data_IF_801838734751
#
_entry.id   IF_801838734751
#
_cell.length_a   1.000
_cell.length_b   1.000
_cell.length_c   1.000
_cell.angle_alpha   90.00
_cell.angle_beta   90.00
_cell.angle_gamma   90.00
#
_symmetry.space_group_name_H-M   'P 1'
#
loop_
_entity.id
_entity.type
_entity.pdbx_description
1 polymer ?
#
# COMPACT_ATOMS: atom_id res chain seq x y z
N UNK A 1 5.15 45.66 -53.44
CA UNK A 1 5.25 44.40 -52.93
C UNK A 1 6.61 44.62 -52.13
N UNK A 2 6.35 44.13 -50.76
CA UNK A 2 7.58 44.40 -50.44
C UNK A 2 7.88 43.11 -49.57
N UNK A 3 9.10 42.20 -50.38
CA UNK A 3 9.42 41.13 -50.02
C UNK A 3 10.53 41.15 -48.73
N UNK A 4 9.69 40.57 -47.74
CA UNK A 4 10.60 40.51 -46.78
C UNK A 4 11.19 39.42 -46.26
N UNK A 5 12.59 39.45 -46.74
CA UNK A 5 13.38 37.90 -46.04
C UNK A 5 13.17 37.48 -44.53
N UNK A 6 13.22 36.04 -44.58
CA UNK A 6 13.44 35.41 -43.00
C UNK A 6 14.56 35.90 -42.15
N UNK A 7 15.75 36.19 -43.38
CA UNK A 7 16.96 36.27 -42.69
C UNK A 7 17.25 38.10 -41.64
N UNK A 8 16.29 39.04 -41.98
CA UNK A 8 16.18 40.21 -41.17
C UNK A 8 16.34 40.17 -39.82
N UNK A 9 15.56 39.64 -39.06
CA UNK A 9 15.05 39.78 -37.68
C UNK A 9 16.48 39.23 -36.80
N UNK A 10 17.67 38.71 -36.75
CA UNK A 10 18.61 38.04 -35.90
C UNK A 10 19.39 39.06 -35.13
N UNK A 11 19.91 40.40 -35.83
CA UNK A 11 20.53 41.28 -35.47
C UNK A 11 20.03 42.29 -34.50
N UNK A 12 19.85 42.43 -33.74
CA UNK A 12 19.43 43.58 -32.47
C UNK A 12 18.96 43.06 -31.14
N UNK A 13 19.55 42.03 -30.61
CA UNK A 13 19.37 42.04 -29.36
C UNK A 13 21.47 42.73 -28.65
N UNK A 14 20.98 43.54 -27.62
CA UNK A 14 22.31 43.80 -27.34
C UNK A 14 22.99 43.00 -26.12
N UNK A 15 24.55 42.74 -26.98
CA UNK A 15 24.87 41.26 -26.11
C UNK A 15 24.87 41.33 -24.71
N UNK A 16 24.69 42.46 -23.87
CA UNK A 16 24.15 42.70 -22.30
C UNK A 16 23.22 41.70 -21.94
N UNK A 17 22.29 41.35 -22.71
CA UNK A 17 20.91 40.69 -22.51
C UNK A 17 21.31 39.20 -22.94
N UNK A 18 21.99 38.81 -23.92
CA UNK A 18 22.52 37.49 -23.86
C UNK A 18 23.33 37.09 -22.41
N UNK A 19 24.55 37.92 -21.61
CA UNK A 19 25.05 37.42 -20.89
C UNK A 19 24.43 37.60 -19.65
N UNK A 20 23.33 38.08 -19.56
CA UNK A 20 22.19 37.44 -18.21
C UNK A 20 21.74 36.45 -18.51
N UNK A 21 21.48 36.04 -19.04
CA UNK A 21 20.32 34.81 -19.80
C UNK A 21 21.32 33.71 -19.68
N UNK A 22 22.92 33.93 -19.64
CA UNK A 22 24.03 32.86 -19.31
C UNK A 22 24.40 32.65 -18.30
N UNK A 23 24.46 34.02 -17.56
CA UNK A 23 24.98 33.66 -15.69
C UNK A 23 23.63 33.13 -15.08
N UNK A 24 22.55 32.55 -15.28
CA UNK A 24 21.81 31.57 -13.73
C UNK A 24 23.09 30.54 -14.17
N UNK A 25 24.45 30.74 -13.22
CA UNK A 25 25.02 29.76 -12.65
C UNK A 25 24.12 28.17 -12.03
N UNK A 26 24.38 27.73 -13.48
CA UNK A 26 23.75 26.08 -12.57
C UNK A 26 24.13 26.17 -11.20
N UNK A 27 23.56 26.41 -9.93
CA UNK A 27 23.62 25.52 -8.44
C UNK A 27 24.85 24.74 -8.85
N UNK A 28 25.85 25.48 -7.91
CA UNK A 28 27.27 24.42 -7.83
C UNK A 28 26.35 23.27 -6.78
N UNK A 29 27.23 22.25 -7.43
CA UNK A 29 27.06 20.85 -7.39
C UNK A 29 26.55 20.21 -6.29
N UNK A 30 25.23 20.23 -5.29
CA UNK A 30 25.33 20.21 -3.82
C UNK A 30 26.65 19.58 -3.35
N UNK A 31 26.79 19.20 -2.05
CA UNK A 31 27.29 18.59 -1.65
C UNK A 31 27.34 17.10 -1.42
N UNK A 32 28.05 16.04 -2.09
CA UNK A 32 27.74 14.48 -1.98
C UNK A 32 26.77 14.24 -0.57
N UNK A 33 25.79 13.58 -0.14
CA UNK A 33 25.47 13.36 0.98
C UNK A 33 25.45 12.01 0.96
N UNK A 34 25.84 11.55 2.06
CA UNK A 34 26.44 10.03 2.54
C UNK A 34 25.51 9.63 3.53
N UNK A 35 25.14 8.41 3.40
CA UNK A 35 24.52 7.60 4.50
C UNK A 35 25.36 7.17 5.65
N UNK A 36 24.90 7.68 6.64
CA UNK A 36 26.06 7.45 7.51
C UNK A 36 25.84 6.74 8.56
N UNK A 37 24.30 6.58 8.82
CA UNK A 37 23.28 5.34 9.85
C UNK A 37 22.21 4.80 8.93
N UNK A 38 22.27 3.69 9.77
CA UNK A 38 20.88 2.92 9.33
C UNK A 38 20.50 2.28 10.82
N UNK A 39 19.00 2.94 11.58
CA UNK A 39 18.42 2.71 12.68
C UNK A 39 17.34 1.77 12.58
N UNK A 40 16.71 0.62 13.65
CA UNK A 40 15.63 -0.06 13.41
C UNK A 40 15.31 0.12 14.74
N UNK A 41 13.93 0.80 15.19
CA UNK A 41 13.27 0.81 16.63
C UNK A 41 12.03 0.00 16.23
N UNK A 42 11.20 -0.75 16.95
CA UNK A 42 10.01 -0.92 17.15
C UNK A 42 9.31 -0.09 18.18
N UNK A 43 8.47 0.79 17.47
CA UNK A 43 7.13 2.04 18.31
C UNK A 43 6.15 1.30 17.66
N UNK A 44 5.07 0.99 19.03
CA UNK A 44 4.15 0.42 19.44
C UNK A 44 4.50 -1.60 18.83
N UNK A 45 3.88 -1.70 17.64
CA UNK A 45 4.39 -2.95 17.06
C UNK A 45 5.11 -2.86 15.71
N UNK A 46 5.65 -2.18 15.86
CA UNK A 46 5.73 -1.52 14.10
C UNK A 46 7.19 -1.28 14.12
N UNK A 47 7.99 -1.94 13.49
CA UNK A 47 9.26 -1.52 12.88
C UNK A 47 9.07 -0.03 12.51
N UNK A 48 10.20 0.75 13.13
CA UNK A 48 10.23 2.18 12.13
C UNK A 48 11.49 2.08 11.83
N UNK A 49 11.79 2.88 10.90
CA UNK A 49 13.49 2.83 10.46
C UNK A 49 13.83 3.98 9.87
N UNK A 50 15.25 4.81 10.34
CA UNK A 50 15.98 5.78 10.49
C UNK A 50 17.15 5.57 9.48
N UNK A 51 16.92 6.35 8.53
CA UNK A 51 18.13 6.48 8.03
C UNK A 51 18.80 7.63 8.29
N UNK A 52 20.39 7.84 8.54
CA UNK A 52 20.85 8.78 9.39
C UNK A 52 21.67 9.67 8.07
N UNK A 53 22.62 10.59 7.33
CA UNK A 53 23.32 11.30 6.75
C UNK A 53 24.15 11.89 7.20
N UNK A 54 25.25 11.98 6.60
CA UNK A 54 26.31 13.21 7.22
C UNK A 54 26.41 14.76 7.09
N UNK A 55 24.81 15.03 6.74
CA UNK A 55 24.44 16.30 6.29
C UNK A 55 23.52 16.92 7.68
N UNK A 56 23.01 15.98 8.48
CA UNK A 56 22.12 15.69 9.64
C UNK A 56 20.61 15.75 8.37
N UNK A 57 20.55 15.27 7.56
CA UNK A 57 19.11 15.11 6.92
C UNK A 57 19.37 13.67 7.62
N UNK A 58 17.81 13.25 8.29
CA UNK A 58 17.06 11.86 7.85
C UNK A 58 16.41 11.40 7.61
N UNK A 59 15.63 10.29 6.76
CA UNK A 59 14.75 9.99 6.24
C UNK A 59 14.06 8.36 7.57
N UNK A 60 12.79 8.74 7.22
CA UNK A 60 11.89 7.74 7.90
C UNK A 60 11.09 6.69 6.92
N UNK A 61 11.24 5.58 7.46
CA UNK A 61 10.22 4.31 6.99
C UNK A 61 9.58 3.73 8.00
N UNK A 62 8.68 2.80 6.90
CA UNK A 62 7.99 1.45 8.28
C UNK A 62 7.80 0.44 7.55
N UNK A 63 7.78 -1.09 8.17
CA UNK A 63 7.01 -1.84 8.06
C UNK A 63 6.10 -1.93 8.75
N UNK A 64 5.10 -3.11 8.14
CA UNK A 64 3.58 -3.35 8.64
C UNK A 64 4.33 -3.86 10.06
N UNK A 65 2.71 -3.44 10.96
CA UNK A 65 2.61 -3.43 12.30
C UNK A 65 2.62 -5.21 12.52
N UNK A 66 2.55 -5.35 13.67
CA UNK A 66 2.86 -6.96 13.95
C UNK A 66 4.08 -7.52 13.27
N UNK A 67 5.03 -7.01 12.81
CA UNK A 67 6.23 -7.88 11.95
C UNK A 67 7.34 -7.36 12.42
N UNK A 68 7.71 -7.25 13.93
CA UNK A 68 9.07 -6.82 15.14
C UNK A 68 9.95 -7.87 14.88
N UNK A 69 9.47 -9.04 14.04
CA UNK A 69 10.96 -10.04 13.44
C UNK A 69 11.55 -9.11 12.46
N UNK A 70 11.34 -8.17 11.90
CA UNK A 70 11.45 -7.55 10.68
C UNK A 70 13.04 -6.87 11.05
N UNK A 71 12.76 -5.97 12.38
CA UNK A 71 14.25 -5.36 13.00
C UNK A 71 15.59 -6.01 12.39
N UNK A 72 15.79 -7.60 13.02
CA UNK A 72 16.91 -7.86 12.33
C UNK A 72 17.40 -7.65 11.03
N UNK A 73 15.90 -8.53 10.14
CA UNK A 73 16.15 -7.90 8.83
C UNK A 73 17.05 -6.46 8.42
N UNK A 74 16.52 -5.82 8.82
CA UNK A 74 16.53 -4.34 8.24
C UNK A 74 18.12 -4.34 8.70
N UNK A 75 18.01 -4.40 9.72
CA UNK A 75 19.74 -4.07 10.76
C UNK A 75 20.66 -5.06 9.42
N UNK A 76 20.49 -6.09 9.09
CA UNK A 76 20.98 -6.77 8.27
C UNK A 76 22.09 -6.06 6.73
N UNK A 77 20.88 -5.07 6.83
CA UNK A 77 21.43 -4.36 4.96
C UNK A 77 21.98 -3.02 5.63
N UNK A 78 22.49 -2.62 6.61
CA UNK A 78 22.96 -1.78 7.26
C UNK A 78 24.25 -1.77 6.31
N UNK A 79 25.00 -2.06 6.29
CA UNK A 79 26.57 -2.39 6.31
C UNK A 79 26.26 -2.14 4.03
N UNK A 80 25.41 -2.88 3.66
CA UNK A 80 24.95 -2.16 2.21
C UNK A 80 24.67 -0.88 2.07
N UNK A 81 24.41 0.06 2.59
CA UNK A 81 23.96 1.22 2.77
C UNK A 81 25.34 2.28 3.07
N UNK A 82 25.87 1.98 4.45
CA UNK A 82 26.15 2.93 4.14
C UNK A 82 27.62 3.36 3.35
N UNK A 83 27.83 4.74 3.84
CA UNK A 83 28.53 5.39 2.34
C UNK A 83 27.75 5.46 0.71
N UNK A 84 26.96 5.66 0.56
CA UNK A 84 25.86 5.28 -0.16
C UNK A 84 25.46 6.69 -0.63
N UNK A 85 24.61 7.47 -1.54
CA UNK A 85 24.08 8.91 -1.58
C UNK A 85 22.87 8.22 -1.42
N UNK A 86 22.03 8.50 -0.76
CA UNK A 86 20.85 8.26 -0.32
C UNK A 86 19.47 8.81 -1.37
N UNK A 87 20.04 9.64 -2.20
CA UNK A 87 19.44 10.18 -3.48
C UNK A 87 19.33 9.39 -4.83
N UNK A 88 20.18 8.64 -4.09
CA UNK A 88 20.13 7.56 -5.57
C UNK A 88 19.22 6.55 -4.96
N UNK A 89 18.33 6.69 -5.51
CA UNK A 89 17.21 5.52 -4.27
C UNK A 89 17.47 4.26 -5.31
N UNK A 90 17.37 4.35 -6.57
CA UNK A 90 17.59 3.29 -7.56
C UNK A 90 18.76 2.14 -7.29
N UNK A 91 19.77 2.89 -7.41
CA UNK A 91 21.15 2.58 -7.06
C UNK A 91 20.98 2.08 -5.48
N UNK A 92 20.64 2.32 -4.35
CA UNK A 92 20.98 2.24 -3.49
C UNK A 92 20.09 0.36 -3.44
N UNK A 93 19.04 0.58 -3.89
CA UNK A 93 17.78 -0.51 -4.03
C UNK A 93 18.38 -1.81 -4.89
N UNK A 94 19.12 -1.69 -5.90
CA UNK A 94 19.58 -2.26 -6.95
C UNK A 94 20.18 -3.06 -5.83
N UNK A 95 21.43 -2.71 -5.02
CA UNK A 95 22.18 -3.39 -4.28
C UNK A 95 21.63 -4.41 -3.27
N UNK A 96 20.63 -4.11 -3.08
CA UNK A 96 19.73 -4.48 -1.69
C UNK A 96 19.55 -5.54 -2.73
N UNK A 97 18.55 -5.71 -3.34
CA UNK A 97 17.65 -6.52 -4.51
C UNK A 97 18.74 -7.98 -5.01
N UNK A 98 19.70 -7.26 -5.47
CA UNK A 98 20.95 -8.29 -5.46
C UNK A 98 21.14 -9.06 -4.47
N UNK A 99 21.02 -8.50 -3.47
CA UNK A 99 21.56 -9.83 -2.31
C UNK A 99 20.03 -10.97 -1.95
N UNK A 100 18.98 -10.76 -2.71
CA UNK A 100 18.27 -11.79 -2.46
C UNK A 100 17.19 -11.78 -1.71
N UNK A 101 17.14 -10.25 -1.20
CA UNK A 101 16.50 -9.87 -0.25
C UNK A 101 15.05 -9.71 0.12
N UNK A 102 14.27 -10.14 -1.05
CA UNK A 102 13.27 -10.05 -1.11
C UNK A 102 12.29 -11.24 -0.79
N UNK A 103 12.80 -11.70 -0.38
CA UNK A 103 12.05 -13.57 -0.10
C UNK A 103 12.25 -14.17 0.95
N UNK A 104 12.02 -14.01 1.60
CA UNK A 104 10.11 -13.57 1.99
C UNK A 104 10.12 -12.02 2.64
N UNK A 105 11.12 -11.57 2.93
CA UNK A 105 11.41 -10.38 3.99
C UNK A 105 11.65 -9.05 2.89
N UNK A 106 10.61 -9.05 1.82
CA UNK A 106 10.56 -7.65 0.90
C UNK A 106 9.69 -6.55 1.61
N UNK A 107 9.07 -6.86 2.97
CA UNK A 107 8.69 -5.67 4.07
C UNK A 107 10.30 -4.86 4.55
N UNK A 108 10.98 -5.31 4.85
CA UNK A 108 12.63 -4.94 5.12
C UNK A 108 12.95 -4.04 4.24
N UNK A 109 12.83 -4.14 3.20
CA UNK A 109 13.42 -3.37 1.82
C UNK A 109 12.69 -2.61 1.12
N UNK A 110 11.53 -2.67 1.71
CA UNK A 110 10.38 -1.54 1.45
C UNK A 110 10.59 -0.37 2.03
N UNK A 111 10.18 -0.76 3.73
CA UNK A 111 10.97 0.55 4.35
C UNK A 111 11.96 1.30 4.39
N UNK A 112 13.10 0.66 3.94
CA UNK A 112 14.50 1.15 3.24
C UNK A 112 14.05 2.32 2.73
N UNK A 113 13.47 1.53 1.28
CA UNK A 113 13.09 2.31 0.17
C UNK A 113 12.14 3.47 0.54
N UNK A 114 11.52 3.34 1.41
CA UNK A 114 10.94 4.49 1.68
C UNK A 114 11.30 5.30 2.66
N UNK A 115 12.28 5.26 3.17
CA UNK A 115 13.16 5.85 3.78
C UNK A 115 14.01 7.10 3.26
N UNK A 116 14.81 6.12 1.87
CA UNK A 116 15.29 6.98 0.92
C UNK A 116 14.63 7.81 -0.37
N UNK A 117 13.26 7.39 -0.28
CA UNK A 117 12.33 8.27 -0.87
C UNK A 117 12.27 9.54 -0.25
N UNK A 118 12.32 9.59 1.25
CA UNK A 118 11.70 10.49 2.03
C UNK A 118 12.90 11.35 2.02
N UNK A 119 14.63 11.23 2.09
CA UNK A 119 15.61 11.89 2.32
C UNK A 119 15.71 12.48 0.95
N UNK A 120 15.30 11.61 -0.04
CA UNK A 120 15.71 12.32 -1.38
C UNK A 120 14.78 13.71 -1.96
N UNK A 121 13.67 13.50 -1.18
CA UNK A 121 12.08 14.32 -1.42
C UNK A 121 12.95 15.79 -0.56
N UNK A 122 13.42 15.63 1.07
CA UNK A 122 14.02 16.87 2.00
C UNK A 122 15.45 17.20 1.35
N UNK A 123 16.25 16.28 0.55
CA UNK A 123 16.80 17.12 -0.04
C UNK A 123 17.33 18.03 -1.05
N UNK A 124 15.82 17.39 -1.48
CA UNK A 124 14.91 18.10 -2.75
C UNK A 124 14.56 19.41 -2.71
N UNK A 125 14.13 19.89 -1.61
CA UNK A 125 13.07 20.27 -0.89
C UNK A 125 11.73 20.03 -1.78
N UNK A 126 11.48 19.13 -1.95
CA UNK A 126 10.22 18.54 -2.69
C UNK A 126 9.26 17.68 -1.96
N UNK A 127 7.71 17.14 -1.69
CA UNK A 127 7.05 15.99 -1.62
C UNK A 127 7.43 15.04 -2.81
N UNK A 128 7.67 13.82 -1.85
CA UNK A 128 7.67 12.66 -2.96
C UNK A 128 7.48 12.31 -3.61
N UNK A 129 5.86 13.24 -4.04
CA UNK A 129 5.01 12.67 -4.97
C UNK A 129 5.64 13.42 -6.24
N UNK A 130 6.08 14.33 -5.89
CA UNK A 130 7.04 15.31 -7.25
C UNK A 130 7.97 14.69 -7.95
N UNK A 131 8.61 13.76 -6.88
CA UNK A 131 9.98 13.24 -7.19
C UNK A 131 9.57 12.25 -7.94
N UNK A 132 8.50 11.60 -8.16
CA UNK A 132 7.75 10.44 -8.81
C UNK A 132 6.93 11.24 -9.84
N UNK A 133 6.79 12.58 -10.87
CA UNK A 133 6.74 13.15 -11.32
C UNK A 133 5.29 13.55 -11.92
N UNK A 134 5.20 14.37 -10.34
CA UNK A 134 3.90 15.41 -9.99
C UNK A 134 2.42 14.45 -9.55
N UNK A 135 1.77 15.51 -9.02
CA UNK A 135 0.50 14.59 -8.51
C UNK A 135 -0.67 14.77 -9.73
N UNK A 136 -1.20 13.50 -9.71
CA UNK A 136 -2.27 13.59 -10.85
C UNK A 136 -3.44 13.96 -10.36
N UNK A 137 -3.76 13.63 -9.08
CA UNK A 137 -5.11 14.18 -7.89
C UNK A 137 -4.85 14.58 -6.79
N UNK A 138 -5.36 15.91 -6.43
CA UNK A 138 -5.00 16.43 -5.29
C UNK A 138 -5.69 15.81 -4.12
N UNK A 139 -6.95 14.24 -3.79
CA UNK A 139 -6.91 14.23 -2.97
C UNK A 139 -7.02 12.91 -3.49
N UNK A 140 -6.60 11.78 -2.56
CA UNK A 140 -6.57 10.32 -2.42
C UNK A 140 -7.91 9.41 -1.82
N UNK A 141 -8.90 8.34 -2.42
CA UNK A 141 -9.47 7.65 -2.07
C UNK A 141 -9.07 6.71 -0.88
N UNK A 142 -10.06 6.52 -0.37
CA UNK A 142 -9.60 5.36 0.89
C UNK A 142 -11.05 4.12 0.85
N UNK A 143 -10.81 3.41 1.32
CA UNK A 143 -11.41 2.54 1.84
C UNK A 143 -11.64 2.19 3.56
N UNK A 144 -12.21 1.57 3.91
CA UNK A 144 -12.35 1.23 5.31
C UNK A 144 -11.05 0.47 5.74
N UNK A 145 -9.83 0.74 6.46
CA UNK A 145 -9.57 0.20 7.27
C UNK A 145 -9.27 0.81 8.95
N UNK A 146 -9.32 1.93 9.28
CA UNK A 146 -9.39 2.69 10.43
C UNK A 146 -10.34 2.38 11.26
N UNK A 147 -11.64 2.19 10.50
CA UNK A 147 -12.97 1.76 11.27
C UNK A 147 -13.39 0.68 11.11
N UNK A 148 -12.98 -0.72 11.91
CA UNK A 148 -13.69 -1.89 12.02
C UNK A 148 -14.59 -2.58 13.29
N UNK A 149 -15.79 -2.08 13.28
CA UNK A 149 -16.03 -2.08 14.79
C UNK A 149 -16.06 -3.82 15.02
N UNK A 150 -16.15 -4.50 15.86
CA UNK A 150 -15.90 -5.78 16.22
C UNK A 150 -17.23 -6.48 15.90
N UNK A 151 -17.71 -7.51 14.83
CA UNK A 151 -18.67 -8.15 14.89
C UNK A 151 -19.39 -8.74 15.65
N UNK A 152 -20.45 -8.43 16.28
CA UNK A 152 -21.04 -9.32 17.21
C UNK A 152 -21.12 -11.07 17.53
N UNK A 153 -21.18 -11.40 15.99
CA UNK A 153 -21.30 -12.88 16.22
C UNK A 153 -21.12 -13.34 14.75
N UNK A 154 -21.42 -14.35 13.82
CA UNK A 154 -21.50 -14.62 12.25
C UNK A 154 -22.68 -15.03 11.81
N UNK A 155 -23.58 -14.32 11.94
CA UNK A 155 -24.93 -14.28 11.39
C UNK A 155 -24.62 -12.99 10.03
N UNK A 156 -25.71 -13.26 9.42
CA UNK A 156 -25.92 -12.36 8.17
C UNK A 156 -26.28 -10.54 8.68
N UNK A 157 -26.79 -11.48 9.75
CA UNK A 157 -27.45 -10.52 10.60
C UNK A 157 -26.48 -9.04 11.12
N UNK A 158 -25.33 -10.06 12.14
CA UNK A 158 -24.18 -9.52 12.58
C UNK A 158 -23.20 -8.84 11.36
N UNK A 159 -23.18 -8.96 10.46
CA UNK A 159 -22.03 -8.37 8.87
C UNK A 159 -23.41 -6.84 8.63
N UNK A 160 -24.39 -7.60 8.45
CA UNK A 160 -25.61 -5.90 8.15
C UNK A 160 -25.39 -5.10 8.99
N UNK A 161 -25.35 -5.59 10.33
CA UNK A 161 -25.04 -4.18 11.01
C UNK A 161 -23.97 -4.00 11.18
N UNK A 162 -22.92 -4.55 11.23
CA UNK A 162 -21.36 -4.14 11.12
C UNK A 162 -21.18 -3.29 10.20
N UNK A 163 -21.11 -3.13 8.71
CA UNK A 163 -21.37 -2.79 7.76
C UNK A 163 -22.51 -1.40 7.66
N UNK A 164 -23.40 -1.65 8.81
CA UNK A 164 -23.97 -0.52 8.89
C UNK A 164 -23.76 0.55 9.48
N UNK A 165 -22.51 0.40 11.19
CA UNK A 165 -21.64 1.16 11.48
C UNK A 165 -20.82 1.96 10.80
N UNK A 166 -20.36 1.23 10.19
CA UNK A 166 -19.06 1.54 8.61
C UNK A 166 -19.52 2.40 7.89
N UNK A 167 -20.69 1.85 7.63
CA UNK A 167 -21.52 3.49 6.55
C UNK A 167 -21.73 4.45 7.21
N UNK A 168 -21.78 4.51 8.46
CA UNK A 168 -21.89 5.65 9.22
C UNK A 168 -20.87 6.46 10.25
N UNK A 169 -19.79 5.72 9.56
CA UNK A 169 -18.73 6.56 10.09
C UNK A 169 -18.12 7.51 9.81
N UNK A 170 -17.93 8.54 10.98
CA UNK A 170 -17.78 10.27 10.48
C UNK A 170 -16.67 10.21 9.38
N UNK A 171 -15.60 9.24 9.02
CA UNK A 171 -14.84 9.07 7.87
C UNK A 171 -15.31 9.71 6.50
N UNK A 172 -16.66 8.78 6.44
CA UNK A 172 -17.53 8.84 5.42
C UNK A 172 -16.83 7.86 4.16
N UNK A 173 -16.24 6.62 4.26
CA UNK A 173 -15.99 5.78 3.38
C UNK A 173 -17.04 5.38 2.17
N UNK A 174 -16.85 5.55 1.01
CA UNK A 174 -17.94 4.68 0.00
C UNK A 174 -17.67 3.90 -0.88
N UNK A 175 -16.52 3.35 0.62
CA UNK A 175 -15.77 1.94 -0.52
C UNK A 175 -15.73 1.12 1.29
N UNK A 176 -16.03 -0.44 1.49
CA UNK A 176 -16.05 -0.79 2.62
C UNK A 176 -15.90 -2.72 2.13
N UNK A 177 -14.54 -2.96 2.88
CA UNK A 177 -13.69 -4.41 2.63
C UNK A 177 -14.15 -4.97 3.56
N UNK A 178 -14.76 -6.66 3.78
CA UNK A 178 -15.41 -7.44 4.89
C UNK A 178 -14.61 -8.47 4.85
N UNK A 179 -14.14 -9.06 5.52
CA UNK A 179 -13.22 -10.13 5.51
C UNK A 179 -14.74 -11.46 5.63
N UNK A 180 -14.75 -12.28 4.66
CA UNK A 180 -15.11 -13.67 4.59
C UNK A 180 -14.75 -14.94 4.43
N UNK A 181 -15.52 -16.22 4.30
CA UNK A 181 -14.81 -17.40 4.22
C UNK A 181 -13.70 -17.78 4.90
N UNK A 182 -12.28 -18.03 4.60
CA UNK A 182 -11.55 -18.96 5.30
C UNK A 182 -10.28 -17.27 6.11
N UNK A 183 -10.87 -16.18 5.56
CA UNK A 183 -9.98 -15.01 6.40
C UNK A 183 -10.88 -15.05 7.65
N UNK A 184 -11.73 -15.05 8.10
CA UNK A 184 -12.41 -15.03 9.04
C UNK A 184 -12.56 -16.56 9.60
N UNK A 185 -11.61 -16.93 10.36
CA UNK A 185 -11.78 -17.94 11.08
C UNK A 185 -12.84 -17.92 12.41
N UNK A 186 -13.37 -17.15 12.77
CA UNK A 186 -14.18 -17.26 13.79
C UNK A 186 -15.78 -17.48 12.75
N UNK A 187 -16.24 -17.46 11.87
CA UNK A 187 -16.75 -17.79 10.67
C UNK A 187 -16.79 -19.33 10.70
N UNK A 188 -15.93 -19.78 10.86
CA UNK A 188 -15.23 -21.49 10.61
C UNK A 188 -15.61 -21.94 12.01
N UNK A 189 -15.50 -21.40 13.24
CA UNK A 189 -15.90 -21.95 14.60
C UNK A 189 -17.02 -21.94 14.95
N UNK A 190 -17.75 -20.75 14.52
CA UNK A 190 -19.43 -20.61 14.48
C UNK A 190 -20.07 -21.43 13.52
N UNK A 191 -20.12 -21.64 12.93
CA UNK A 191 -20.95 -22.56 12.13
C UNK A 191 -20.93 -23.60 11.70
N UNK A 192 -20.90 -25.18 12.27
CA UNK A 192 -21.06 -26.30 11.91
C UNK A 192 -21.04 -26.87 10.33
N UNK A 193 -20.13 -27.34 10.00
CA UNK A 193 -19.73 -28.42 9.10
C UNK A 193 -19.88 -27.18 7.86
N UNK A 194 -19.51 -26.13 7.84
CA UNK A 194 -18.93 -25.19 6.95
C UNK A 194 -17.50 -25.68 5.99
N UNK A 195 -17.14 -26.90 6.79
CA UNK A 195 -15.68 -27.23 5.25
C UNK A 195 -16.45 -28.92 5.83
N UNK A 196 -15.35 -29.22 4.55
CA UNK A 196 -15.36 -30.67 4.68
C UNK A 196 -14.42 -31.31 6.14
N UNK A 197 -13.47 -30.59 6.16
CA UNK A 197 -12.27 -30.68 7.13
C UNK A 197 -12.26 -30.16 8.42
N UNK A 198 -12.92 -30.72 9.52
CA UNK A 198 -12.79 -30.19 10.49
C UNK A 198 -11.21 -29.00 11.20
N UNK A 199 -11.39 -28.27 11.38
CA UNK A 199 -10.14 -26.82 11.64
C UNK A 199 -9.75 -28.21 13.51
N UNK A 200 -8.52 -28.79 13.08
CA UNK A 200 -7.83 -29.47 14.51
C UNK A 200 -7.24 -27.92 15.25
N UNK A 201 -7.68 -27.95 16.66
CA UNK A 201 -6.74 -27.39 17.80
C UNK A 201 -7.01 -25.45 17.58
N UNK A 202 -8.11 -25.29 17.05
CA UNK A 202 -8.62 -23.90 17.86
C UNK A 202 -8.21 -22.58 17.24
N UNK A 203 -7.10 -22.95 16.85
CA UNK A 203 -6.19 -21.21 15.85
C UNK A 203 -5.78 -21.52 14.14
N UNK A 204 -6.17 -22.99 14.13
CA UNK A 204 -5.59 -22.99 12.38
C UNK A 204 -6.40 -22.42 11.24
N UNK A 205 -5.60 -21.80 10.85
CA UNK A 205 -6.34 -21.33 9.38
C UNK A 205 -5.56 -22.32 8.41
N UNK A 206 -6.77 -23.33 8.05
CA UNK A 206 -6.66 -24.08 6.62
C UNK A 206 -6.01 -23.08 5.77
N UNK A 207 -5.26 -22.86 5.13
CA UNK A 207 -4.79 -22.36 3.78
C UNK A 207 -5.86 -22.49 2.58
N UNK A 208 -6.53 -23.06 2.62
CA UNK A 208 -7.64 -23.30 1.75
C UNK A 208 -8.39 -24.59 2.09
N UNK A 209 -9.59 -24.44 1.70
CA UNK A 209 -10.36 -26.06 1.90
C UNK A 209 -11.06 -26.41 1.11
N UNK A 210 -12.55 -27.15 0.89
CA UNK A 210 -13.47 -27.19 -0.09
C UNK A 210 -15.11 -27.07 0.91
N UNK A 211 -15.38 -25.77 0.52
CA UNK A 211 -16.75 -25.63 1.01
C UNK A 211 -18.00 -27.21 0.82
N UNK A 212 -18.42 -26.80 2.19
CA UNK A 212 -19.39 -27.44 2.30
C UNK A 212 -21.11 -26.50 1.31
N UNK A 213 -21.84 -27.38 1.23
CA UNK A 213 -22.65 -26.19 0.19
C UNK A 213 -23.61 -25.44 1.34
N UNK A 214 -23.36 -25.88 2.64
CA UNK A 214 -24.10 -25.11 4.01
C UNK A 214 -23.28 -23.99 4.03
N UNK A 215 -21.76 -24.31 4.00
CA UNK A 215 -20.90 -23.17 4.30
C UNK A 215 -21.19 -22.01 2.83
N UNK A 216 -20.74 -22.56 1.76
CA UNK A 216 -21.47 -21.90 0.67
C UNK A 216 -22.61 -20.70 0.29
N UNK A 217 -23.21 -21.64 1.32
CA UNK A 217 -25.03 -20.73 1.58
C UNK A 217 -24.39 -19.59 2.21
N UNK A 218 -24.01 -20.04 3.45
CA UNK A 218 -23.76 -19.15 4.53
C UNK A 218 -22.90 -17.70 4.50
N UNK A 219 -21.71 -18.43 3.38
CA UNK A 219 -21.00 -17.03 3.08
C UNK A 219 -21.77 -16.07 2.14
N UNK A 220 -22.73 -16.20 1.15
CA UNK A 220 -23.60 -15.92 0.22
C UNK A 220 -24.68 -15.08 0.87
N UNK A 221 -25.13 -15.30 2.09
CA UNK A 221 -26.24 -14.87 2.66
C UNK A 221 -25.42 -13.82 3.32
N UNK A 222 -24.73 -13.67 4.03
CA UNK A 222 -23.55 -12.70 5.03
C UNK A 222 -23.30 -11.53 3.60
N UNK A 223 -23.06 -12.13 2.72
CA UNK A 223 -22.59 -11.02 1.51
C UNK A 223 -24.26 -9.78 1.49
N UNK A 224 -24.49 -10.89 0.86
CA UNK A 224 -25.88 -10.89 0.44
C UNK A 224 -27.01 -9.30 1.86
N UNK A 225 -26.70 -9.86 2.87
CA UNK A 225 -26.84 -8.45 4.02
C UNK A 225 -26.38 -7.77 4.04
N UNK A 226 -25.17 -7.48 3.72
CA UNK A 226 -24.07 -6.82 3.88
C UNK A 226 -24.49 -5.29 2.92
N UNK A 227 -24.48 -6.27 1.37
CA UNK A 227 -24.76 -5.37 0.18
C UNK A 227 -26.36 -4.89 0.51
N UNK A 228 -27.26 -5.70 1.11
CA UNK A 228 -28.69 -4.91 0.87
C UNK A 228 -28.61 -3.65 1.70
N UNK A 229 -27.73 -3.61 2.62
CA UNK A 229 -27.26 -2.25 3.67
C UNK A 229 -26.21 -1.16 3.27
N UNK A 230 -25.90 -1.71 2.15
CA UNK A 230 -24.73 -0.55 2.00
C UNK A 230 -25.72 -0.17 0.19
N UNK A 231 -26.32 -0.75 -0.39
CA UNK A 231 -27.24 -0.51 -1.27
C UNK A 231 -26.00 -0.06 -2.44
N UNK A 232 -26.26 1.22 -3.64
CA UNK A 232 -25.54 1.08 -4.58
C UNK A 232 -24.41 2.64 -4.51
N UNK A 233 -24.56 2.96 -2.83
CA UNK A 233 -23.96 4.25 -2.40
C UNK A 233 -22.63 3.77 -2.21
N UNK A 234 -22.27 2.65 -1.81
CA UNK A 234 -21.02 2.34 -1.00
C UNK A 234 -21.21 1.23 -1.56
N UNK A 235 -19.61 0.81 -2.19
CA UNK A 235 -18.77 -0.15 -2.75
C UNK A 235 -18.96 -1.01 -1.76
N UNK A 236 -18.82 -2.25 -1.84
CA UNK A 236 -18.75 -3.57 -0.84
C UNK A 236 -17.44 -4.31 -1.46
N UNK A 237 -16.57 -4.81 -1.14
CA UNK A 237 -15.21 -5.60 -1.89
C UNK A 237 -15.20 -6.79 -0.15
N UNK A 238 -15.15 -7.94 -0.90
CA UNK A 238 -14.61 -9.13 0.12
C UNK A 238 -13.38 -9.18 -0.14
N UNK A 239 -12.87 -9.53 1.35
CA UNK A 239 -11.42 -10.66 1.14
C UNK A 239 -11.92 -11.81 1.62
N UNK A 240 -11.49 -12.90 1.15
CA UNK A 240 -11.45 -14.08 0.88
C UNK A 240 -10.57 -15.35 1.18
N UNK A 241 -9.06 -14.42 1.52
CA UNK A 241 -7.97 -14.92 1.45
C UNK A 241 -7.56 -15.61 2.66
N UNK A 242 -7.08 -16.89 2.79
CA UNK A 242 -6.11 -17.38 1.73
C UNK A 242 -7.07 -17.96 0.82
N UNK A 243 -8.10 -17.79 0.33
CA UNK A 243 -8.86 -18.49 -0.60
C UNK A 243 -9.61 -19.61 -0.82
N UNK A 244 -9.70 -20.77 -1.73
CA UNK A 244 -10.92 -21.29 -1.44
C UNK A 244 -10.31 -22.40 -2.71
N UNK A 245 -10.84 -23.29 -3.04
CA UNK A 245 -10.30 -24.13 -4.72
C UNK A 245 -11.16 -23.93 -5.64
N UNK A 246 -10.48 -23.89 -6.99
CA UNK A 246 -10.92 -23.25 -8.03
C UNK A 246 -11.97 -23.22 -8.13
N UNK A 247 -12.74 -24.65 -8.11
CA UNK A 247 -14.51 -24.84 -8.30
C UNK A 247 -15.17 -24.29 -7.10
N UNK A 248 -14.95 -23.89 -6.17
CA UNK A 248 -15.39 -23.16 -5.23
C UNK A 248 -15.84 -21.36 -5.26
N UNK A 249 -14.46 -21.31 -5.67
CA UNK A 249 -14.00 -19.89 -6.29
C UNK A 249 -15.01 -19.30 -7.22
N UNK A 250 -14.85 -20.23 -8.06
CA UNK A 250 -15.74 -20.28 -9.75
C UNK A 250 -17.19 -20.27 -9.20
N UNK A 251 -17.82 -20.82 -8.45
CA UNK A 251 -18.86 -20.87 -8.06
C UNK A 251 -19.50 -19.89 -7.16
N UNK A 252 -18.91 -19.24 -5.87
CA UNK A 252 -18.84 -18.22 -5.31
C UNK A 252 -18.83 -16.74 -6.30
N UNK A 253 -17.78 -17.13 -7.35
CA UNK A 253 -17.93 -15.87 -8.07
C UNK A 253 -19.02 -15.35 -8.83
N UNK A 254 -19.44 -16.49 -9.13
CA UNK A 254 -20.81 -16.50 -9.96
C UNK A 254 -22.06 -16.19 -9.46
N UNK A 255 -22.46 -16.52 -8.22
CA UNK A 255 -23.06 -16.35 -7.34
C UNK A 255 -23.01 -15.13 -6.74
N UNK A 256 -21.82 -14.33 -6.77
CA UNK A 256 -21.96 -12.67 -6.80
C UNK A 256 -22.14 -11.71 -7.72
N UNK A 257 -22.31 -12.56 -8.77
CA UNK A 257 -21.99 -11.59 -9.78
C UNK A 257 -23.36 -10.59 -9.97
N UNK A 258 -24.85 -10.82 -9.74
CA UNK A 258 -26.28 -9.81 -9.40
C UNK A 258 -25.69 -9.00 -8.25
N UNK A 259 -24.73 -9.06 -7.09
CA UNK A 259 -24.42 -8.31 -6.24
C UNK A 259 -23.51 -7.02 -6.85
N UNK A 260 -23.10 -7.24 -7.71
CA UNK A 260 -22.16 -5.62 -8.37
C UNK A 260 -21.15 -5.80 -7.00
N UNK A 261 -20.75 -6.61 -6.65
CA UNK A 261 -19.36 -6.38 -5.62
C UNK A 261 -18.10 -5.61 -6.22
N UNK A 262 -17.53 -4.51 -5.50
CA UNK A 262 -16.33 -4.07 -5.93
C UNK A 262 -15.43 -4.91 -6.52
N UNK A 263 -15.07 -5.71 -5.49
CA UNK A 263 -14.38 -6.96 -5.81
C UNK A 263 -14.33 -8.12 -4.77
N UNK A 264 -13.44 -8.87 -5.44
CA UNK A 264 -13.34 -10.10 -4.64
C UNK A 264 -12.02 -10.51 -4.29
N UNK A 265 -11.65 -10.40 -3.16
CA UNK A 265 -9.88 -9.97 -2.66
C UNK A 265 -9.53 -11.75 -2.66
N UNK A 266 -8.03 -12.07 -3.17
CA UNK A 266 -7.65 -13.56 -2.75
C UNK A 266 -8.23 -14.33 -2.45
N UNK A 267 -9.47 -14.78 -3.62
CA UNK A 267 -10.25 -15.48 -3.76
C UNK A 267 -9.41 -17.31 -4.00
N UNK A 268 -8.36 -17.42 -4.21
CA UNK A 268 -7.33 -18.49 -4.62
C UNK A 268 -6.49 -18.78 -3.66
N UNK A 269 -5.28 -17.92 -3.57
CA UNK A 269 -4.17 -18.14 -2.65
C UNK A 269 -3.53 -16.58 -2.81
N UNK A 270 -3.78 -16.05 -1.38
CA UNK A 270 -3.40 -14.48 -1.25
C UNK A 270 -2.23 -14.76 -0.43
N UNK A 271 -2.12 -15.05 0.95
CA UNK A 271 -1.79 -14.56 2.12
C UNK A 271 -0.28 -15.71 1.98
N UNK A 272 -0.52 -16.97 1.27
CA UNK A 272 0.76 -17.72 1.55
C UNK A 272 1.37 -17.61 0.65
N UNK A 273 1.75 -17.01 -0.58
CA UNK A 273 2.61 -17.47 -1.46
C UNK A 273 2.65 -16.15 -2.52
N UNK A 274 4.32 -15.77 -2.24
CA UNK A 274 5.10 -14.63 -3.57
C UNK A 274 4.86 -15.04 -4.54
N UNK A 275 4.64 -16.16 -5.20
CA UNK A 275 4.42 -16.16 -6.98
C UNK A 275 3.22 -16.69 -7.02
N UNK A 276 2.44 -16.00 -7.07
CA UNK A 276 0.59 -16.67 -7.83
C UNK A 276 0.70 -17.37 -9.08
N UNK A 277 -0.09 -18.24 -8.96
CA UNK A 277 -0.39 -19.20 -10.27
C UNK A 277 -1.44 -18.35 -11.15
N UNK A 278 -0.50 -17.21 -12.32
CA UNK A 278 -1.56 -16.50 -13.35
C UNK A 278 -2.23 -17.37 -13.82
N UNK A 279 -2.16 -18.99 -14.58
CA UNK A 279 -2.94 -19.37 -14.82
C UNK A 279 -4.66 -19.46 -14.46
N UNK A 280 -4.17 -19.75 -13.07
CA UNK A 280 -5.46 -20.23 -12.16
C UNK A 280 -6.32 -18.95 -12.17
N UNK A 281 -5.79 -17.77 -11.85
CA UNK A 281 -6.57 -16.66 -11.18
C UNK A 281 -7.24 -16.19 -12.68
N UNK A 282 -6.70 -16.47 -14.62
CA UNK A 282 -7.01 -15.95 -15.45
C UNK A 282 -8.09 -17.48 -15.96
N UNK A 283 -8.01 -18.06 -15.55
CA UNK A 283 -9.26 -19.40 -15.53
C UNK A 283 -10.62 -19.41 -15.04
N UNK A 284 -10.18 -18.41 -13.42
CA UNK A 284 -11.06 -17.74 -12.59
C UNK A 284 -12.02 -17.27 -13.06
N UNK A 285 -11.37 -16.12 -13.48
CA UNK A 285 -11.62 -14.61 -14.46
C UNK A 285 -12.61 -14.79 -15.60
N UNK A 286 -11.97 -15.65 -16.06
CA UNK A 286 -12.60 -15.87 -17.50
C UNK A 286 -14.19 -16.83 -16.95
N UNK A 287 -14.11 -17.34 -16.10
CA UNK A 287 -15.48 -18.09 -15.73
C UNK A 287 -16.57 -17.42 -14.99
N UNK A 288 -16.22 -15.62 -14.91
CA UNK A 288 -17.32 -15.24 -14.17
C UNK A 288 -17.14 -13.65 -14.75
N UNK A 289 -18.23 -12.95 -14.25
CA UNK A 289 -18.30 -11.76 -14.68
C UNK A 289 -17.55 -11.05 -13.66
N UNK A 290 -17.65 -11.03 -12.06
CA UNK A 290 -17.12 -10.58 -10.75
C UNK A 290 -15.63 -9.74 -10.77
N UNK A 291 -15.58 -9.25 -10.45
CA UNK A 291 -14.21 -8.34 -10.31
C UNK A 291 -13.45 -9.15 -9.38
N UNK A 292 -11.99 -9.56 -9.73
CA UNK A 292 -10.88 -10.12 -8.87
C UNK A 292 -10.03 -9.55 -8.90
N UNK A 293 -9.29 -9.75 -7.52
CA UNK A 293 -8.52 -8.69 -7.04
C UNK A 293 -7.27 -9.59 -6.81
N UNK A 294 -6.44 -9.37 -6.72
CA UNK A 294 -5.12 -9.85 -5.65
C UNK A 294 -4.17 -9.07 -5.51
N UNK A 295 -2.75 -9.50 -4.60
CA UNK A 295 -1.71 -9.01 -4.27
C UNK A 295 -1.13 -8.57 -3.71
N UNK A 296 -1.78 -8.75 -1.89
CA UNK A 296 -0.60 -7.76 -1.12
C UNK A 296 0.22 -8.69 -0.56
N UNK A 297 0.27 -9.83 -0.64
CA UNK A 297 1.41 -10.75 -0.58
C UNK A 297 2.55 -11.13 -1.59
N UNK A 298 2.47 -10.34 -2.79
CA UNK A 298 3.03 -10.11 -4.00
C UNK A 298 4.13 -9.35 -3.82
N UNK A 299 5.59 -9.72 -3.94
CA UNK A 299 6.66 -8.91 -3.77
C UNK A 299 7.25 -9.08 -5.48
N UNK A 300 7.84 -7.97 -5.05
CA UNK A 300 8.06 -7.31 -7.00
C UNK A 300 7.64 -7.21 -8.04
N UNK A 301 7.99 -6.67 -9.36
CA UNK A 301 7.33 -6.44 -10.10
C UNK A 301 7.43 -7.59 -10.98
N UNK A 302 8.46 -8.30 -11.19
CA UNK A 302 8.23 -9.76 -11.51
C UNK A 302 7.51 -10.76 -11.40
N UNK A 303 7.24 -10.67 -10.22
CA UNK A 303 6.28 -11.52 -9.88
C UNK A 303 4.77 -11.31 -10.22
N UNK A 304 4.33 -9.65 -10.49
CA UNK A 304 3.20 -9.34 -11.17
C UNK A 304 3.01 -9.54 -12.62
N UNK A 305 4.31 -9.79 -13.46
CA UNK A 305 4.70 -9.69 -14.74
C UNK A 305 3.09 -10.45 -15.08
N UNK A 306 3.16 -11.79 -14.83
CA UNK A 306 2.34 -13.00 -15.21
C UNK A 306 0.92 -12.82 -15.22
N UNK A 307 0.76 -12.06 -13.70
CA UNK A 307 -1.05 -11.49 -13.43
C UNK A 307 -1.09 -10.50 -14.74
N UNK A 308 -0.39 -9.63 -15.12
CA UNK A 308 -0.44 -8.33 -15.97
C UNK A 308 -1.12 -9.14 -17.37
N UNK A 309 0.13 -9.58 -17.88
CA UNK A 309 0.29 -9.79 -19.35
C UNK A 309 -0.81 -10.90 -19.64
N UNK A 310 -0.93 -12.20 -18.62
CA UNK A 310 -2.21 -12.62 -19.07
C UNK A 310 -3.66 -12.53 -18.51
N UNK A 311 -3.75 -11.31 -18.00
CA UNK A 311 -4.79 -10.74 -17.81
C UNK A 311 -5.97 -11.50 -16.92
N UNK A 312 -5.00 -11.96 -16.04
CA UNK A 312 -5.30 -12.97 -15.02
C UNK A 312 -6.21 -12.37 -14.02
N UNK A 313 -6.26 -10.64 -13.71
CA UNK A 313 -6.88 -10.39 -13.19
C UNK A 313 -7.34 -8.58 -13.10
N UNK A 314 -8.67 -8.21 -12.06
CA UNK A 314 -8.91 -7.10 -12.93
C UNK A 314 -8.63 -6.33 -11.96
N UNK A 315 -8.22 -6.38 -10.97
CA UNK A 315 -7.89 -5.19 -9.95
C UNK A 315 -5.91 -6.07 -9.13
N UNK A 316 -5.20 -4.75 -9.35
CA UNK A 316 -4.31 -5.33 -7.80
C UNK A 316 -3.88 -4.46 -7.15
N UNK A 317 -3.38 -5.32 -5.64
CA UNK A 317 -3.43 -4.86 -4.58
C UNK A 317 -2.15 -4.35 -3.76
N UNK A 318 -0.93 -4.69 -4.35
CA UNK A 318 0.08 -4.43 -3.91
C UNK A 318 0.31 -3.89 -2.62
N UNK A 319 0.86 -4.09 -1.88
CA UNK A 319 1.47 -3.37 -0.47
C UNK A 319 2.72 -2.50 -1.17
N UNK A 320 3.12 -1.33 -0.52
CA UNK A 320 3.98 -0.36 -1.06
C UNK A 320 5.08 -1.07 0.33
N UNK A 321 4.50 -1.07 1.68
CA UNK A 321 5.11 -2.16 2.85
C UNK A 321 5.78 -3.45 2.28
N UNK A 322 5.61 -3.97 1.39
CA UNK A 322 5.89 -5.09 1.66
C UNK A 322 6.01 -5.34 0.02
N UNK A 323 5.73 -4.79 -1.30
CA UNK A 323 6.18 -4.75 -2.67
C UNK A 323 7.98 -4.72 -3.07
N UNK A 324 8.08 -3.61 -2.15
CA UNK A 324 9.52 -3.49 -2.51
C UNK A 324 9.80 -2.27 -2.72
N UNK A 325 8.51 -1.16 -1.75
CA UNK A 325 8.65 -0.13 -2.22
C UNK A 325 7.72 1.22 -2.96
N UNK A 326 7.88 2.24 -2.82
CA UNK A 326 7.07 3.15 -3.90
C UNK A 326 7.59 2.98 -5.47
N UNK A 327 8.57 2.84 -5.70
CA UNK A 327 8.70 2.37 -6.82
C UNK A 327 8.54 1.09 -7.65
N UNK A 328 8.73 0.01 -7.07
CA UNK A 328 7.98 -0.99 -7.15
C UNK A 328 6.77 -1.36 -7.51
N UNK A 329 5.96 -0.49 -6.93
CA UNK A 329 4.56 -0.70 -6.53
C UNK A 329 3.92 0.69 -7.96
N UNK A 330 4.67 1.84 -8.08
CA UNK A 330 4.53 2.72 -9.24
C UNK A 330 4.51 1.80 -10.39
N UNK A 331 6.04 1.26 -10.94
CA UNK A 331 5.99 0.45 -11.87
C UNK A 331 5.00 -0.66 -12.41
N UNK A 332 4.68 -1.54 -11.05
CA UNK A 332 3.39 -2.43 -11.22
C UNK A 332 2.12 -1.82 -11.87
N UNK A 333 1.69 -0.55 -11.44
CA UNK A 333 0.27 0.50 -11.73
C UNK A 333 0.44 0.70 -12.75
N UNK A 334 1.58 1.47 -13.30
CA UNK A 334 2.01 1.86 -14.54
C UNK A 334 1.85 1.02 -15.92
N UNK A 335 2.56 -0.37 -15.59
CA UNK A 335 2.39 -1.43 -16.04
C UNK A 335 0.89 -2.23 -16.03
N UNK A 336 -0.03 -2.11 -14.99
CA UNK A 336 -1.31 -2.39 -15.27
C UNK A 336 -1.94 -1.49 -15.99
N UNK A 337 -2.04 -0.26 -15.92
CA UNK A 337 -2.79 0.49 -16.77
C UNK A 337 -2.76 0.25 -17.96
N UNK A 338 -1.32 0.38 -18.56
CA UNK A 338 -1.53 -0.43 -19.94
C UNK A 338 -2.06 -1.11 -20.50
N UNK A 339 -2.60 -2.36 -19.40
CA UNK A 339 -3.02 -3.59 -19.98
C UNK A 339 -4.55 -3.29 -19.09
N UNK A 340 -4.91 -2.39 -18.60
CA UNK A 340 -6.31 -2.04 -18.60
C UNK A 340 -6.49 -2.67 -17.53
N UNK A 341 -5.56 -3.10 -16.31
CA UNK A 341 -6.17 -3.52 -14.95
C UNK A 341 -5.90 -2.31 -13.77
N UNK A 342 -6.93 -2.17 -13.15
CA UNK A 342 -6.97 -1.22 -11.83
C UNK A 342 -5.83 -1.70 -10.79
N UNK A 343 -6.07 -0.64 -9.92
CA UNK A 343 -4.68 -0.96 -8.27
C UNK A 343 -5.75 -0.43 -7.81
N UNK A 344 -5.72 -1.22 -6.40
CA UNK A 344 -6.91 -0.80 -4.87
C UNK A 344 -5.44 -0.78 -4.03
N UNK A 345 -4.35 -0.30 -3.53
CA UNK A 345 -3.43 -0.93 -2.46
C UNK A 345 -3.89 -1.50 -1.61
N UNK A 346 -3.44 -2.82 -0.61
CA UNK A 346 -3.63 -2.70 0.57
C UNK A 346 -2.66 -2.26 1.58
N UNK A 347 -3.45 -1.82 3.10
CA UNK A 347 -2.25 -1.45 3.50
C UNK A 347 -3.20 -1.48 5.07
N UNK A 348 -3.69 -2.40 5.50
CA UNK A 348 -4.13 -2.42 6.84
C UNK A 348 -3.57 -2.29 7.93
N UNK A 349 -2.06 -2.61 7.82
CA UNK A 349 -1.61 -2.48 8.98
C UNK A 349 -0.29 -1.73 9.10
N UNK A 350 -0.14 -0.81 7.82
CA UNK A 350 0.31 0.52 7.30
C UNK A 350 0.94 1.48 8.71
N UNK A 351 1.40 1.64 9.15
CA UNK A 351 1.63 3.13 9.94
C UNK A 351 1.59 4.17 9.57
N UNK A 352 1.57 5.31 10.47
CA UNK A 352 1.30 6.70 10.27
C UNK A 352 2.34 6.85 8.75
N UNK A 353 3.39 6.76 8.94
CA UNK A 353 4.86 6.79 7.81
C UNK A 353 4.16 5.75 6.91
N UNK A 354 4.20 4.54 6.77
CA UNK A 354 3.40 3.57 5.72
C UNK A 354 2.46 4.65 5.15
N UNK A 355 1.24 4.78 5.64
CA UNK A 355 0.11 6.03 5.21
C UNK A 355 0.53 7.32 4.33
N UNK A 356 1.44 8.07 4.79
CA UNK A 356 2.01 9.22 4.35
C UNK A 356 2.77 8.59 2.68
N UNK A 357 3.15 7.27 2.78
CA UNK A 357 3.98 7.12 1.45
C UNK A 357 2.76 6.61 1.07
N UNK A 358 1.44 5.84 1.21
CA UNK A 358 0.68 5.42 0.50
C UNK A 358 -0.07 6.73 -0.08
N UNK A 359 -0.24 8.08 0.55
CA UNK A 359 -0.92 9.02 -0.40
C UNK A 359 0.27 9.47 -1.21
N UNK A 360 1.64 9.27 -1.05
CA UNK A 360 2.31 10.72 -2.27
C UNK A 360 2.59 9.43 -3.91
N UNK A 361 2.33 8.51 -2.77
CA UNK A 361 2.23 7.61 -4.21
C UNK A 361 0.79 6.96 -5.13
N UNK A 362 -0.13 7.10 -4.45
CA UNK A 362 -1.58 7.33 -4.92
C UNK A 362 -1.65 8.66 -5.81
N UNK A 363 -1.24 9.79 -5.06
CA UNK A 363 -1.34 10.98 -5.77
C UNK A 363 -0.72 10.92 -7.14
N UNK A 364 0.36 10.49 -7.29
CA UNK A 364 1.12 9.95 -8.60
C UNK A 364 0.59 8.79 -9.80
N UNK A 365 -0.29 8.14 -9.04
CA UNK A 365 -0.20 6.93 -9.62
C UNK A 365 -1.44 7.57 -10.88
N UNK A 366 -1.31 6.30 -11.85
CA UNK A 366 -2.60 6.63 -13.43
C UNK A 366 -3.85 6.62 -12.93
N UNK A 367 -4.63 7.15 -14.06
CA UNK A 367 -6.36 6.45 -13.47
C UNK A 367 -6.99 5.38 -13.28
N UNK A 368 -6.26 4.23 -13.26
CA UNK A 368 -6.46 2.74 -12.85
C UNK A 368 -6.45 3.20 -11.16
N UNK A 369 -5.76 3.65 -10.46
CA UNK A 369 -6.18 3.54 -9.73
C UNK A 369 -7.29 3.80 -8.81
N UNK A 370 -7.92 3.30 -7.62
CA UNK A 370 -9.15 3.29 -7.33
C UNK A 370 -9.49 3.89 -5.71
N UNK A 371 -9.12 3.05 -5.14
CA UNK A 371 -8.69 3.55 -3.59
C UNK A 371 -7.17 2.90 -2.62
N UNK A 372 -6.66 3.45 -1.47
CA UNK A 372 -6.10 2.44 -0.95
C UNK A 372 -6.84 2.16 0.64
N UNK A 373 -6.48 0.69 1.32
CA UNK A 373 -6.80 0.77 2.52
C UNK A 373 -6.13 1.46 3.53
N UNK A 374 -7.42 2.35 4.56
CA UNK A 374 -6.87 3.06 5.07
C UNK A 374 -6.42 2.27 6.56
N UNK A 375 -4.90 2.58 7.65
CA UNK A 375 -4.38 1.40 8.41
C UNK A 375 -5.67 1.07 9.74
N UNK A 376 -5.69 0.30 9.95
CA UNK A 376 -6.35 -0.46 10.69
C UNK A 376 -5.79 -0.50 12.63
N UNK A 377 -6.32 0.00 13.62
CA UNK A 377 -5.21 -0.85 14.62
C UNK A 377 -4.51 0.33 15.26
N UNK A 378 -4.28 1.13 14.45
CA UNK A 378 -3.01 2.28 15.31
C UNK A 378 -3.53 2.84 16.64
N UNK A 379 -2.52 2.82 17.52
CA UNK A 379 -2.47 3.41 18.64
C UNK A 379 -3.38 4.94 18.97
N UNK A 380 -3.84 5.11 19.54
CA UNK A 380 -4.37 7.11 19.36
C UNK A 380 -3.52 7.74 20.00
N UNK A 381 -2.12 7.33 20.47
CA UNK A 381 -0.89 8.28 21.01
C UNK A 381 0.07 8.05 19.72
N UNK A 382 -0.36 7.26 18.68
CA UNK A 382 0.51 7.82 17.55
C UNK A 382 0.40 9.28 16.23
N UNK A 383 -0.83 9.69 16.88
CA UNK A 383 -0.56 11.18 16.78
C UNK A 383 -0.54 12.33 17.65
N UNK A 384 -0.48 11.88 18.78
CA UNK A 384 1.00 12.76 19.59
C UNK A 384 2.29 12.51 19.10
N UNK A 385 2.63 11.29 18.90
CA UNK A 385 4.55 10.87 18.33
C UNK A 385 4.79 11.57 16.89
N UNK A 386 3.87 12.23 16.15
CA UNK A 386 3.99 11.94 14.60
C UNK A 386 3.50 13.66 14.30
N UNK A 387 4.01 14.40 13.38
CA UNK A 387 3.43 15.30 12.83
C UNK A 387 3.71 15.91 11.13
N UNK A 388 2.54 16.60 10.94
CA UNK A 388 2.65 16.80 9.57
C UNK A 388 1.66 15.95 8.54
N UNK A 389 0.68 15.31 9.48
CA UNK A 389 -0.65 14.86 8.82
C UNK A 389 -1.69 15.54 9.19
N UNK A 390 -2.59 15.76 8.01
CA UNK A 390 -3.77 16.58 8.09
C UNK A 390 -4.87 16.03 9.41
N UNK A 391 -5.83 17.02 9.47
CA UNK A 391 -6.13 16.63 11.26
C UNK A 391 -7.77 17.27 11.04
N UNK A 392 -9.07 16.18 10.21
CA UNK A 392 -8.99 15.16 10.65
C UNK A 392 -8.35 14.51 9.08
N UNK A 393 -7.57 13.13 9.42
CA UNK A 393 -6.93 12.29 7.97
C UNK A 393 -8.35 11.99 7.10
N UNK A 394 -8.93 11.51 7.52
CA UNK A 394 -9.84 11.36 6.32
C UNK A 394 -11.13 12.22 6.50
N UNK A 395 -11.62 12.60 5.18
CA UNK A 395 -12.22 13.60 4.79
C UNK A 395 -13.33 13.19 4.07
N UNK A 396 -14.57 12.28 3.97
CA UNK A 396 -15.72 11.93 2.92
C UNK A 396 -15.13 10.87 2.40
N UNK A 397 -14.21 10.25 3.06
CA UNK A 397 -13.84 8.91 2.25
C UNK A 397 -12.47 9.31 1.48
N UNK A 398 -11.62 10.24 1.88
CA UNK A 398 -10.73 10.79 1.17
C UNK A 398 -9.83 11.12 1.72
N UNK A 399 -8.55 11.31 1.82
CA UNK A 399 -7.74 12.03 2.30
C UNK A 399 -6.58 13.10 1.29
N UNK A 400 -6.63 14.77 1.97
CA UNK A 400 -6.01 15.55 1.53
C UNK A 400 -4.50 15.34 1.28
N UNK A 401 -4.06 15.94 -0.31
CA UNK A 401 -2.69 15.68 -0.81
C UNK A 401 -1.99 16.84 0.37
N UNK A 402 -0.67 16.65 0.72
CA UNK A 402 -0.05 17.56 1.10
C UNK A 402 1.44 17.96 0.65
N UNK A 403 1.68 19.06 0.39
CA UNK A 403 3.16 19.94 -0.25
C UNK A 403 4.16 19.75 0.54
N UNK A 404 4.28 19.26 1.82
CA UNK A 404 6.00 19.11 2.86
C UNK A 404 6.67 18.17 2.23
N UNK A 405 8.17 18.72 2.18
CA UNK A 405 9.26 18.08 1.60
C UNK A 405 9.17 16.24 2.07
N UNK A 406 9.72 15.92 1.38
CA UNK A 406 9.52 14.18 1.72
C UNK A 406 8.43 13.87 1.90
N UNK A 407 8.34 12.82 2.53
CA UNK A 407 7.43 12.01 3.03
C UNK A 407 5.65 13.11 3.97
N UNK A 408 6.72 14.30 4.06
CA UNK A 408 6.10 15.28 4.95
C UNK A 408 5.72 14.97 6.31
N UNK A 409 6.10 13.85 7.17
CA UNK A 409 5.71 13.74 8.53
C UNK A 409 7.26 13.23 8.73
N UNK A 410 7.09 13.87 10.55
CA UNK A 410 8.32 13.74 11.32
C UNK A 410 8.18 13.64 12.46
N UNK A 411 8.89 12.83 13.38
CA UNK A 411 8.51 12.76 14.44
C UNK A 411 8.20 14.01 15.65
N UNK A 412 7.84 14.12 16.44
CA UNK A 412 8.17 15.08 17.72
C UNK A 412 8.76 14.34 18.53
N UNK A 413 10.20 13.98 18.28
CA UNK A 413 11.06 13.33 19.17
C UNK A 413 10.93 13.05 20.28
N UNK A 414 10.76 14.57 21.55
CA UNK A 414 10.22 13.92 22.76
C UNK A 414 9.62 12.91 23.04
N UNK A 415 8.09 13.03 22.29
CA UNK A 415 7.28 12.52 22.58
C UNK A 415 7.34 11.07 22.50
N UNK A 416 8.12 10.46 20.95
CA UNK A 416 8.30 9.40 20.58
C UNK A 416 9.39 8.97 21.56
N UNK A 417 10.77 9.44 22.16
CA UNK A 417 11.30 8.70 23.10
C UNK A 417 10.96 7.97 24.19
N UNK A 418 9.87 9.24 24.63
CA UNK A 418 9.06 7.80 25.54
C UNK A 418 8.24 6.89 25.34
N UNK A 419 8.91 6.24 24.06
CA UNK A 419 7.69 4.98 23.37
C UNK A 419 8.76 4.10 22.68
N UNK A 420 9.96 4.29 22.99
CA UNK A 420 11.15 3.48 23.10
C UNK A 420 11.01 2.27 23.68
N UNK A 421 11.18 0.77 23.44
CA UNK A 421 12.03 0.16 24.64
C UNK A 421 13.30 0.79 24.97
N UNK A 422 14.18 0.45 26.32
CA UNK A 422 15.50 0.58 26.60
C UNK A 422 16.53 0.20 25.26
N UNK A 423 15.92 -1.01 24.64
CA UNK A 423 17.27 -1.37 24.00
C UNK A 423 17.39 -0.43 22.53
N UNK A 424 15.92 0.18 22.25
CA UNK A 424 15.93 1.28 21.04
C UNK A 424 16.25 2.74 21.47
N UNK A 425 16.63 3.07 22.77
CA UNK A 425 17.03 4.56 23.35
C UNK A 425 17.99 5.35 22.12
N UNK A 426 18.94 4.80 21.91
CA UNK A 426 19.37 5.33 20.75
C UNK A 426 18.73 5.71 19.52
N UNK A 427 17.81 5.32 19.01
CA UNK A 427 16.85 5.46 17.84
C UNK A 427 17.15 7.09 17.27
N UNK A 428 16.73 8.01 18.22
CA UNK A 428 16.72 9.48 17.66
C UNK A 428 18.31 10.13 18.25
N UNK A 429 18.84 9.39 18.40
CA UNK A 429 20.14 9.98 18.73
C UNK A 429 21.45 10.33 17.79
#
# INVERSE_FOLDING_TARGET
MNNWTRRGLISALPAAAATRLLSQTLPASRPKIKITDLKCAIIGKSPVIRIVTDQGISGFGQAESYKEYLKPMVMFYKKYLIGHDPTDVEHVMMQIRRMGAFKPWGAAVSAIEIALWDIAGKVAGQPVYKMLGGKIRDRVRVYNGGFRPPLKGQMPRDYAENVQQMKEAKEGYTLIKMAVGFHNGNMMKAIPDMWYDEPRGGTAHANKGVLTERGMNHILACTEAMKKVLGDQVGLALDCGPGFMIKDAITFARACEPMRLTWLEDLLTGDYTPYPNADLYRDLKQATSATIHTGEQIYNRQNFKDLIEKQAVDVLGPDPEDVGGIGEFKWIAEYADLHSIAVAPHGIFDGLIGLAAHVHLAAALPQNFIAFEYPYGQPEWWYDIIEGLPNPIVKKGFIDVWDAPGLGVNFRVNAAKARLSPEDSGFFD
#
